data_IF_446101737971
#
_entry.id   IF_446101737971
#
_cell.length_a   1.000
_cell.length_b   1.000
_cell.length_c   1.000
_cell.angle_alpha   90.00
_cell.angle_beta   90.00
_cell.angle_gamma   90.00
#
_symmetry.space_group_name_H-M   'P 1'
#
loop_
_entity.id
_entity.type
_entity.pdbx_description
1 polymer ?
#
# COMPACT_ATOMS: atom_id res chain seq x y z
N UNK A 1 7.63 -3.07 5.28
CA UNK A 1 6.92 -4.38 5.64
C UNK A 1 6.93 -4.35 7.26
N UNK A 2 7.65 -3.59 8.05
CA UNK A 2 7.37 -4.11 9.40
C UNK A 2 6.20 -1.97 9.63
N UNK A 3 6.66 -1.04 8.63
CA UNK A 3 5.25 -0.53 8.77
C UNK A 3 3.98 -0.61 8.25
N UNK A 4 3.87 -1.40 7.30
CA UNK A 4 2.84 -2.29 6.85
C UNK A 4 2.60 -2.91 7.41
N UNK A 5 2.73 -3.87 8.01
CA UNK A 5 1.82 -4.61 8.91
C UNK A 5 1.33 -4.13 9.88
N UNK A 6 2.34 -3.45 10.72
CA UNK A 6 1.12 -2.24 11.73
C UNK A 6 0.38 -1.38 11.28
N UNK A 7 0.47 -1.15 10.20
CA UNK A 7 -0.76 -0.07 9.57
C UNK A 7 -2.13 -1.20 9.26
N UNK A 8 -1.34 -2.38 9.27
CA UNK A 8 -2.77 -3.22 8.77
C UNK A 8 -3.10 -3.94 10.10
N UNK A 9 -2.66 -3.97 10.94
CA UNK A 9 -3.05 -4.58 12.50
C UNK A 9 -4.14 -3.11 13.21
N UNK A 10 -4.12 -2.31 12.54
CA UNK A 10 -4.93 -1.35 12.55
C UNK A 10 -6.33 -1.51 12.54
N UNK A 11 -5.93 -2.06 10.63
CA UNK A 11 -7.89 -2.38 10.01
C UNK A 11 -8.29 -3.35 10.69
N UNK A 12 -6.89 -4.45 11.02
CA UNK A 12 -7.34 -6.00 11.60
C UNK A 12 -8.17 -5.54 13.09
N UNK A 13 -8.07 -4.69 14.05
CA UNK A 13 -8.26 -4.53 15.75
C UNK A 13 -9.76 -3.56 14.91
N UNK A 14 -10.08 -2.85 13.87
CA UNK A 14 -11.61 -2.16 13.97
C UNK A 14 -12.00 -3.30 13.31
N UNK A 15 -11.92 -4.35 12.35
CA UNK A 15 -13.00 -5.29 11.95
C UNK A 15 -12.69 -6.49 12.65
N UNK A 16 -12.05 -6.67 13.89
CA UNK A 16 -12.19 -8.00 14.92
C UNK A 16 -11.79 -9.01 14.08
N UNK A 17 -11.20 -9.03 12.50
CA UNK A 17 -11.28 -10.21 12.03
C UNK A 17 -10.32 -9.96 10.81
N UNK A 18 -9.62 -11.44 10.91
CA UNK A 18 -8.25 -11.28 9.15
C UNK A 18 -8.95 -11.87 8.34
N UNK A 19 -10.16 -11.82 8.10
CA UNK A 19 -11.14 -12.44 6.95
C UNK A 19 -10.96 -11.32 5.69
N UNK A 20 -10.15 -10.90 4.91
CA UNK A 20 -10.80 -9.78 4.02
C UNK A 20 -12.07 -9.44 3.15
N UNK A 21 -13.22 -11.08 3.34
CA UNK A 21 -14.54 -10.79 3.32
C UNK A 21 -14.68 -9.89 4.10
N UNK A 22 -14.81 -10.36 5.75
CA UNK A 22 -15.33 -9.41 6.89
C UNK A 22 -15.10 -8.24 6.84
N UNK A 23 -13.80 -8.18 6.89
CA UNK A 23 -13.37 -6.40 6.29
C UNK A 23 -14.19 -5.40 5.75
N UNK A 24 -13.84 -6.17 4.33
CA UNK A 24 -15.10 -5.28 3.21
C UNK A 24 -16.47 -5.36 4.00
N UNK A 25 -17.61 -6.15 4.28
CA UNK A 25 -18.59 -6.62 4.72
C UNK A 25 -18.72 -5.31 6.10
N UNK A 26 -17.85 -5.07 6.91
CA UNK A 26 -18.01 -4.23 7.95
C UNK A 26 -17.96 -2.81 7.70
N UNK A 27 -16.90 -2.49 6.34
CA UNK A 27 -16.82 -1.10 5.65
C UNK A 27 -18.15 -1.08 4.82
N UNK A 28 -19.33 -1.43 5.18
CA UNK A 28 -20.66 -1.17 4.52
C UNK A 28 -21.40 0.16 4.56
N UNK A 29 -20.78 1.04 6.23
CA UNK A 29 -21.48 1.90 6.51
C UNK A 29 -20.34 3.02 6.37
N UNK A 30 -19.28 2.95 6.84
CA UNK A 30 -18.26 3.50 7.02
C UNK A 30 -16.93 2.87 6.22
N UNK A 31 -16.46 3.73 5.05
CA UNK A 31 -14.64 3.59 4.91
C UNK A 31 -13.57 3.49 5.57
N UNK A 32 -13.20 2.78 5.85
CA UNK A 32 -12.08 2.64 7.10
C UNK A 32 -10.66 3.49 6.55
N UNK A 33 -10.62 4.22 5.38
CA UNK A 33 -9.96 5.48 5.12
C UNK A 33 -10.24 6.58 5.90
N UNK A 34 -11.51 6.60 6.65
CA UNK A 34 -12.00 7.39 7.74
C UNK A 34 -11.61 7.49 8.84
N UNK A 35 -11.67 6.22 9.89
CA UNK A 35 -11.12 6.23 11.02
C UNK A 35 -9.49 5.53 10.80
N UNK A 36 -9.40 5.23 9.79
CA UNK A 36 -7.31 4.69 9.72
C UNK A 36 -6.82 5.44 8.83
N UNK A 37 -6.84 6.81 8.44
CA UNK A 37 -6.00 7.95 7.76
C UNK A 37 -4.89 7.82 7.43
N UNK A 38 -4.53 7.82 9.22
CA UNK A 38 -2.99 7.68 9.21
C UNK A 38 -2.77 6.40 8.56
N UNK A 39 -2.91 5.32 9.17
CA UNK A 39 -2.64 4.00 8.74
C UNK A 39 -2.77 4.21 7.37
N UNK A 40 -3.26 4.48 6.22
CA UNK A 40 -3.91 4.28 5.26
C UNK A 40 -2.70 4.95 4.64
N UNK A 41 -2.37 6.24 4.95
CA UNK A 41 -0.89 6.73 4.26
C UNK A 41 0.35 6.30 4.78
N UNK A 42 0.35 5.73 5.47
CA UNK A 42 1.49 4.52 5.97
C UNK A 42 1.50 3.45 5.11
N UNK A 43 0.34 2.88 5.22
CA UNK A 43 0.01 1.72 4.33
C UNK A 43 0.69 1.85 3.07
N UNK A 44 0.00 3.39 1.98
CA UNK A 44 0.22 3.23 0.80
C UNK A 44 1.67 4.07 0.58
N UNK A 45 2.71 4.55 1.56
CA UNK A 45 4.01 4.82 1.18
C UNK A 45 4.62 3.66 1.46
N UNK A 46 4.37 2.57 2.60
CA UNK A 46 4.91 1.20 2.48
C UNK A 46 5.18 0.67 1.50
N UNK A 47 3.97 0.33 0.82
CA UNK A 47 3.24 -0.39 -0.31
C UNK A 47 4.15 0.08 -1.92
N UNK A 48 4.56 1.35 -2.06
CA UNK A 48 5.22 2.29 -2.78
C UNK A 48 6.60 1.44 -2.60
N UNK A 49 7.22 1.26 -1.37
CA UNK A 49 8.81 1.01 -1.30
C UNK A 49 8.61 -0.53 -1.47
N UNK A 50 7.59 -0.96 -1.18
CA UNK A 50 7.41 -2.50 -1.42
C UNK A 50 7.87 -3.17 -2.48
N UNK A 51 6.91 -2.16 -3.87
CA UNK A 51 6.67 -2.39 -5.33
C UNK A 51 8.72 -2.16 -5.48
N UNK A 52 9.25 -1.64 -4.51
CA UNK A 52 10.78 -1.05 -5.41
C UNK A 52 10.28 0.00 -6.63
N UNK A 53 9.43 0.71 -6.89
CA UNK A 53 9.01 1.71 -7.60
C UNK A 53 9.80 2.82 -7.45
N UNK A 54 9.92 3.86 -8.35
CA UNK A 54 10.82 5.03 -7.84
C UNK A 54 8.77 5.82 -7.05
N UNK A 55 9.31 6.44 -5.91
CA UNK A 55 10.49 6.99 -5.85
C UNK A 55 11.45 6.11 -4.54
N UNK A 56 11.02 5.02 -4.50
CA UNK A 56 12.47 4.31 -3.52
C UNK A 56 12.76 2.88 -4.15
N UNK A 57 12.77 3.01 -5.11
CA UNK A 57 13.95 2.31 -6.83
C UNK A 57 15.26 2.52 -6.23
N UNK A 58 15.66 1.97 -5.09
CA UNK A 58 17.04 2.25 -4.73
C UNK A 58 17.97 1.09 -5.65
N UNK A 59 17.29 -0.41 -5.78
CA UNK A 59 18.24 -1.63 -6.05
C UNK A 59 18.11 -1.62 -7.75
N UNK A 60 17.41 -0.85 -8.18
CA UNK A 60 17.32 -0.92 -9.62
C UNK A 60 17.79 -0.03 -10.38
N UNK A 61 18.00 1.09 -10.37
CA UNK A 61 19.02 2.50 -10.74
C UNK A 61 18.83 2.56 -12.39
N UNK A 62 18.05 1.81 -12.55
CA UNK A 62 17.53 1.89 -14.22
C UNK A 62 17.79 3.05 -15.15
N UNK A 63 18.72 4.22 -14.26
CA UNK A 63 18.45 5.85 -14.84
C UNK A 63 20.28 5.75 -14.77
N UNK A 64 20.71 4.98 -13.78
CA UNK A 64 22.21 5.11 -13.84
C UNK A 64 23.06 4.55 -14.84
N UNK A 65 24.62 4.21 -15.01
CA UNK A 65 25.36 3.85 -15.61
C UNK A 65 25.24 2.35 -15.68
N UNK A 66 24.84 1.77 -14.24
CA UNK A 66 24.74 0.57 -13.85
C UNK A 66 23.45 0.00 -13.24
N UNK A 67 22.40 -0.46 -14.48
CA UNK A 67 21.53 -1.23 -14.30
C UNK A 67 21.08 -2.04 -12.97
N UNK A 68 22.16 -2.09 -11.93
CA UNK A 68 21.88 -2.24 -10.73
C UNK A 68 21.83 -3.78 -10.65
N UNK A 69 21.25 -5.18 -10.36
CA UNK A 69 20.82 -6.36 -10.44
C UNK A 69 20.87 -7.12 -11.67
N UNK A 70 19.57 -6.04 -12.34
CA UNK A 70 19.44 -6.91 -14.12
C UNK A 70 20.63 -6.78 -14.82
N UNK A 71 21.88 -5.87 -15.02
CA UNK A 71 23.06 -5.65 -15.62
C UNK A 71 23.23 -7.00 -16.13
N UNK A 72 23.42 -8.17 -15.55
CA UNK A 72 23.80 -10.03 -16.03
C UNK A 72 22.45 -10.66 -16.47
N UNK A 73 21.60 -9.54 -16.45
CA UNK A 73 20.49 -10.48 -16.98
C UNK A 73 20.00 -9.86 -18.39
N UNK A 74 19.22 -10.99 -19.33
CA UNK A 74 18.83 -10.91 -20.70
C UNK A 74 17.67 -11.69 -21.17
N UNK A 75 16.88 -11.34 -22.21
CA UNK A 75 15.48 -11.76 -22.49
C UNK A 75 14.84 -12.15 -21.82
N UNK A 76 14.14 -13.46 -21.37
CA UNK A 76 13.05 -13.84 -20.87
C UNK A 76 13.14 -13.58 -19.42
N UNK A 77 14.41 -14.20 -18.63
CA UNK A 77 15.00 -13.56 -17.19
C UNK A 77 14.77 -12.19 -16.63
N UNK A 78 15.17 -11.08 -17.67
CA UNK A 78 14.63 -9.72 -17.80
C UNK A 78 13.36 -9.57 -17.24
N UNK A 79 12.38 -9.72 -18.34
CA UNK A 79 11.22 -9.53 -18.76
C UNK A 79 10.54 -10.53 -17.65
N UNK A 80 10.78 -11.43 -17.16
CA UNK A 80 10.30 -11.66 -15.59
C UNK A 80 10.17 -10.74 -14.42
N UNK A 81 11.32 -10.29 -14.13
CA UNK A 81 11.33 -9.38 -12.87
C UNK A 81 10.44 -8.17 -13.33
N UNK A 82 10.25 -7.03 -14.89
CA UNK A 82 9.71 -6.27 -15.37
C UNK A 82 7.90 -7.08 -14.71
N UNK A 83 8.08 -8.39 -14.97
CA UNK A 83 6.28 -9.22 -14.82
C UNK A 83 6.45 -8.88 -12.96
N UNK A 84 7.06 -9.51 -12.35
CA UNK A 84 7.00 -9.49 -10.93
C UNK A 84 6.60 -8.35 -9.93
N UNK A 85 7.12 -7.25 -10.54
CA UNK A 85 6.94 -6.19 -10.53
C UNK A 85 5.75 -5.34 -10.92
N UNK A 86 4.98 -5.47 -11.82
CA UNK A 86 4.15 -5.07 -12.28
C UNK A 86 3.04 -5.87 -11.69
N UNK A 87 2.76 -7.04 -10.97
CA UNK A 87 2.29 -7.86 -10.15
C UNK A 87 2.24 -7.54 -8.63
N UNK A 88 3.19 -7.02 -8.83
CA UNK A 88 3.37 -6.12 -6.95
C UNK A 88 2.40 -5.02 -6.80
N UNK A 89 2.86 -4.09 -7.73
CA UNK A 89 1.87 -3.40 -8.02
C UNK A 89 0.34 -2.98 -8.16
N UNK A 90 -0.10 -3.90 -8.65
CA UNK A 90 -1.67 -4.60 -8.90
C UNK A 90 -2.06 -4.99 -7.71
N UNK A 91 -1.27 -6.01 -7.28
CA UNK A 91 -1.44 -6.66 -5.29
C UNK A 91 -1.91 -5.60 -4.48
N UNK A 92 -0.33 -4.54 -4.60
CA UNK A 92 -0.80 -3.35 -3.49
C UNK A 92 -1.82 -2.60 -3.46
N UNK A 93 -2.13 -2.55 -4.65
CA UNK A 93 -3.58 -1.47 -5.40
C UNK A 93 -4.91 -2.16 -5.32
N UNK A 94 -4.75 -3.72 -5.14
CA UNK A 94 -5.92 -4.27 -4.45
C UNK A 94 -6.23 -4.18 -3.28
N UNK A 95 -4.74 -5.39 -2.41
CA UNK A 95 -4.81 -4.24 -0.98
C UNK A 95 -5.62 -3.28 -0.70
N UNK A 96 -4.80 -2.05 -0.96
CA UNK A 96 -5.55 -0.78 -0.49
C UNK A 96 -7.01 -0.64 -0.83
N UNK A 97 -7.06 -1.24 -1.80
CA UNK A 97 -8.62 -0.74 -1.90
C UNK A 97 -9.67 -1.94 -1.13
N UNK A 98 -9.43 -3.18 -0.81
CA UNK A 98 -10.21 -4.25 -0.05
C UNK A 98 -9.50 -3.77 1.31
N UNK A 99 -8.58 -3.31 1.93
CA UNK A 99 -8.40 -2.35 3.64
C UNK A 99 -9.08 -1.13 4.18
N UNK A 100 -8.76 -0.41 3.01
CA UNK A 100 -9.47 0.83 3.24
C UNK A 100 -10.47 1.54 2.90
N UNK A 101 -10.83 1.04 1.16
CA UNK A 101 -12.11 1.52 0.44
C UNK A 101 -13.11 1.11 0.48
N UNK A 102 -13.18 0.09 1.28
CA UNK A 102 -15.11 -1.21 0.94
C UNK A 102 -14.61 -1.46 -0.31
N UNK A 103 -13.72 -2.26 -0.97
CA UNK A 103 -13.01 -3.32 -1.79
C UNK A 103 -14.26 -3.42 -2.78
N UNK A 104 -15.43 -4.06 -3.50
CA UNK A 104 -16.59 -4.15 -4.14
C UNK A 104 -17.62 -3.51 -3.68
N UNK A 105 -17.64 -2.38 -2.70
CA UNK A 105 -19.11 -1.96 -2.45
C UNK A 105 -19.38 -0.69 -3.21
N UNK A 106 -20.03 -0.07 -3.69
CA UNK A 106 -20.70 1.03 -4.33
C UNK A 106 -21.84 0.91 -4.49
N UNK A 107 -22.12 1.97 -5.05
CA UNK A 107 -23.67 2.13 -5.13
C UNK A 107 -24.36 1.09 -6.09
N UNK A 108 -25.65 0.96 -6.24
CA UNK A 108 -25.94 -0.57 -6.75
C UNK A 108 -26.28 -0.52 -8.21
N UNK A 109 -25.72 0.58 -8.95
CA UNK A 109 -26.14 0.31 -10.40
C UNK A 109 -25.21 -0.03 -11.04
N UNK A 110 -24.05 -0.68 -10.51
CA UNK A 110 -22.88 -1.26 -11.55
C UNK A 110 -22.82 -2.44 -10.31
N UNK A 111 -21.86 -3.34 -11.25
CA UNK A 111 -22.00 -5.04 -10.38
C UNK A 111 -20.68 -4.76 -9.53
N UNK A 112 -20.55 -5.49 -8.11
CA UNK A 112 -19.38 -5.24 -7.40
C UNK A 112 -18.33 -5.35 -8.03
N UNK A 113 -17.69 -6.10 -9.18
CA UNK A 113 -16.79 -6.64 -9.98
C UNK A 113 -16.16 -5.28 -10.51
N UNK A 114 -17.12 -4.31 -11.28
CA UNK A 114 -16.58 -2.98 -11.98
C UNK A 114 -16.20 -2.16 -10.96
N UNK A 115 -16.54 -2.22 -9.32
CA UNK A 115 -16.37 -1.18 -8.48
C UNK A 115 -15.13 -1.07 -7.76
N UNK A 116 -14.51 -2.61 -7.77
CA UNK A 116 -13.48 -2.86 -7.46
C UNK A 116 -12.45 -3.00 -8.39
N UNK A 117 -12.43 -3.15 -9.48
CA UNK A 117 -11.67 -3.03 -10.92
C UNK A 117 -11.38 -1.22 -10.71
N UNK A 118 -12.15 -0.23 -10.81
CA UNK A 118 -12.27 0.92 -10.85
C UNK A 118 -11.60 1.55 -10.34
N UNK A 119 -11.81 0.96 -8.23
CA UNK A 119 -11.33 1.26 -7.34
C UNK A 119 -9.41 1.37 -7.60
N UNK A 120 -8.89 -0.03 -7.81
CA UNK A 120 -7.85 -0.65 -7.67
C UNK A 120 -6.85 0.28 -9.16
N UNK A 121 -7.97 0.47 -9.91
CA UNK A 121 -7.05 0.71 -11.36
C UNK A 121 -6.79 2.53 -11.01
N UNK A 122 -7.74 3.06 -10.19
CA UNK A 122 -7.11 4.38 -10.11
C UNK A 122 -6.06 4.43 -8.96
N UNK A 123 -5.63 3.24 -8.12
CA UNK A 123 -4.57 3.39 -7.05
C UNK A 123 -3.38 2.81 -8.34
N UNK A 124 -3.32 2.14 -9.24
CA UNK A 124 -2.31 1.90 -10.39
C UNK A 124 -2.22 3.18 -10.86
N UNK A 125 -2.76 3.78 -11.99
CA UNK A 125 -3.01 5.13 -12.48
C UNK A 125 -2.22 6.26 -11.47
N UNK A 126 -2.35 6.21 -10.23
CA UNK A 126 -1.92 7.07 -8.92
C UNK A 126 -0.23 6.54 -8.90
N UNK A 127 -0.04 5.57 -8.54
CA UNK A 127 1.25 5.24 -8.61
C UNK A 127 2.06 5.38 -9.85
N UNK A 128 1.70 5.17 -11.04
CA UNK A 128 2.03 5.42 -12.04
C UNK A 128 2.49 6.96 -12.04
N UNK A 129 1.64 7.79 -12.02
CA UNK A 129 1.57 9.03 -11.82
C UNK A 129 2.69 9.76 -10.37
N UNK A 130 3.11 8.97 -9.93
CA UNK A 130 4.08 9.55 -8.75
C UNK A 130 5.25 8.90 -9.13
N UNK A 131 5.59 8.31 -9.98
CA UNK A 131 6.93 7.57 -10.85
C UNK A 131 7.55 8.89 -11.66
N UNK A 132 6.89 9.76 -12.20
CA UNK A 132 6.64 10.74 -12.94
C UNK A 132 6.92 11.61 -12.12
N UNK A 133 6.49 12.28 -10.91
CA UNK A 133 5.92 13.29 -10.15
C UNK A 133 7.39 13.94 -9.13
N UNK A 134 7.87 12.48 -8.69
CA UNK A 134 8.47 12.52 -7.37
C UNK A 134 10.41 12.44 -7.47
N UNK A 135 10.68 13.22 -7.16
CA UNK A 135 12.66 12.85 -7.51
C UNK A 135 13.16 11.61 -6.44
N UNK A 136 13.87 10.74 -7.04
CA UNK A 136 14.54 9.20 -5.83
C UNK A 136 14.90 10.58 -4.54
N UNK A 137 14.54 9.91 -3.60
CA UNK A 137 15.75 10.10 -2.38
C UNK A 137 16.89 9.55 -2.27
N UNK A 138 17.33 10.15 -0.99
CA UNK A 138 19.15 9.41 -0.72
C UNK A 138 18.75 8.13 0.14
N UNK A 139 19.62 7.07 0.03
CA UNK A 139 19.09 6.03 0.88
C UNK A 139 19.19 6.53 2.11
N UNK A 140 20.13 7.36 2.92
CA UNK A 140 19.79 8.04 4.42
C UNK A 140 18.56 8.36 4.72
N UNK A 141 18.07 9.38 4.01
CA UNK A 141 16.96 10.17 3.90
C UNK A 141 15.98 8.82 4.25
N UNK A 142 16.08 7.81 2.87
CA UNK A 142 14.62 6.99 3.54
C UNK A 142 14.67 6.21 4.41
N UNK A 143 16.07 5.72 4.91
CA UNK A 143 16.02 5.17 6.62
C UNK A 143 15.83 6.03 7.60
N UNK A 144 16.30 7.06 7.91
CA UNK A 144 15.91 7.79 8.69
C UNK A 144 14.13 8.23 8.58
N UNK A 145 13.59 8.11 7.56
CA UNK A 145 12.19 8.61 7.41
C UNK A 145 11.47 7.40 7.69
N UNK A 146 11.82 6.42 7.77
CA UNK A 146 11.50 4.68 8.09
C UNK A 146 11.49 5.00 9.32
N UNK A 147 12.05 4.85 9.72
CA UNK A 147 12.70 4.57 11.08
C UNK A 147 12.32 5.43 12.33
N UNK A 148 12.78 6.55 11.90
CA UNK A 148 12.33 7.77 13.07
C UNK A 148 10.99 8.70 13.00
N UNK A 149 10.44 8.41 11.70
CA UNK A 149 8.98 8.98 11.46
C UNK A 149 8.01 7.55 11.68
N UNK A 150 8.18 7.28 10.22
CA UNK A 150 7.10 6.01 10.07
C UNK A 150 6.62 5.16 11.12
N UNK A 151 7.70 4.67 11.58
CA UNK A 151 7.52 3.59 12.76
C UNK A 151 6.92 3.89 14.17
N UNK A 152 7.25 4.93 14.51
CA UNK A 152 6.52 5.83 15.49
C UNK A 152 5.51 6.08 15.45
N UNK A 153 5.10 7.02 14.33
CA UNK A 153 3.51 7.03 14.04
C UNK A 153 2.79 6.06 13.85
N UNK A 154 3.22 4.78 13.28
CA UNK A 154 2.13 3.77 12.92
C UNK A 154 2.42 3.06 14.31
N UNK A 155 2.97 3.30 15.00
CA UNK A 155 2.67 2.19 16.37
C UNK A 155 2.00 3.31 17.23
N UNK A 156 1.71 4.60 17.16
CA UNK A 156 0.62 5.51 17.70
C UNK A 156 -0.14 5.77 17.02
N UNK A 157 -0.71 5.14 15.84
CA UNK A 157 -1.75 4.88 15.18
C UNK A 157 -2.48 3.81 15.98
N UNK A 158 -1.58 2.68 16.23
CA UNK A 158 -1.80 1.16 16.79
C UNK A 158 -2.82 1.75 17.93
N UNK A 159 -1.89 2.29 18.60
CA UNK A 159 -2.14 2.04 20.64
C UNK A 159 -3.37 3.15 20.21
N UNK A 160 -3.73 4.48 20.07
CA UNK A 160 -5.13 4.94 19.52
C UNK A 160 -5.97 4.29 19.12
N UNK A 161 -5.74 3.48 17.95
CA UNK A 161 -6.87 2.76 17.25
C UNK A 161 -7.60 1.46 18.86
N UNK A 162 -6.20 0.98 19.55
CA UNK A 162 -6.98 0.06 20.16
C UNK A 162 -7.88 0.79 21.83
N UNK A 163 -7.37 2.25 22.02
CA UNK A 163 -7.75 2.48 22.71
C UNK A 163 -8.98 3.29 22.49
N UNK A 164 -9.56 3.62 21.60
CA UNK A 164 -10.76 4.05 21.30
C UNK A 164 -11.37 2.63 20.94
N UNK A 165 -11.27 1.88 20.27
CA UNK A 165 -11.66 0.51 20.54
C UNK A 165 -12.45 0.22 22.14
N UNK A 166 -11.06 -0.21 22.87
CA UNK A 166 -11.85 -0.23 24.36
C UNK A 166 -12.59 0.81 25.12
N UNK A 167 -12.80 2.00 24.14
CA UNK A 167 -13.76 3.08 25.36
C UNK A 167 -15.01 3.00 24.80
N UNK A 168 -15.03 1.67 23.33
CA UNK A 168 -16.48 1.82 22.94
C UNK A 168 -17.23 0.73 23.55
N UNK A 169 -16.18 -0.41 23.77
CA UNK A 169 -16.70 -1.86 24.32
C UNK A 169 -17.12 -1.46 25.82
#
# INVERSE_FOLDING_TARGET
EVFMGISLLGVVALSGSFNLREIVEDQADTWYVVPQFIGFVIFLIAGIAESHRLPFDIPEAEQEICSGYHTEYSGMKFGMFFVAEYIGLVLVSSLITVLFFGGWLGPSFLPPIFWFVLKASLFIAFFILLRAAIPRPRYDQLLNYGWLFLLPVSLINLLVTGFIILSNQ
#
